data_IF_504463270204
#
_entry.id   IF_504463270204
#
_cell.length_a   1.000
_cell.length_b   1.000
_cell.length_c   1.000
_cell.angle_alpha   90.00
_cell.angle_beta   90.00
_cell.angle_gamma   90.00
#
_symmetry.space_group_name_H-M   'P 1'
#
loop_
_entity.id
_entity.type
_entity.pdbx_description
1 polymer ?
#
# COMPACT_ATOMS: atom_id res chain seq x y z
N UNK A 1 -23.48 12.95 -9.58
CA UNK A 1 -23.05 12.02 -9.66
C UNK A 1 -21.64 12.12 -9.31
N UNK A 2 -20.69 11.29 -9.40
CA UNK A 2 -19.57 11.34 -9.10
C UNK A 2 -19.05 11.04 -10.69
N UNK A 3 -17.99 11.83 -11.66
CA UNK A 3 -17.57 11.36 -12.85
C UNK A 3 -16.58 10.13 -12.45
N UNK A 4 -15.95 9.84 -11.93
CA UNK A 4 -15.32 8.86 -11.29
C UNK A 4 -15.41 8.07 -10.16
N UNK A 5 -15.28 6.76 -10.32
CA UNK A 5 -15.61 5.73 -8.88
C UNK A 5 -14.75 5.22 -8.70
N UNK A 6 -13.83 5.14 -7.78
CA UNK A 6 -12.76 4.05 -7.18
C UNK A 6 -13.46 3.08 -6.05
N UNK A 7 -13.92 1.92 -6.16
CA UNK A 7 -13.81 1.12 -4.55
C UNK A 7 -13.12 0.79 -3.76
N UNK A 8 -12.17 0.98 -2.78
CA UNK A 8 -11.16 0.67 -1.95
C UNK A 8 -11.46 -0.11 -0.69
N UNK A 9 -13.11 -1.18 -0.15
CA UNK A 9 -13.22 -1.54 0.50
C UNK A 9 -12.60 -3.17 0.55
N UNK A 10 -12.20 -3.47 0.23
CA UNK A 10 -11.51 -5.21 0.02
C UNK A 10 -13.05 -5.63 -0.06
N UNK A 11 -13.30 -7.46 -0.12
CA UNK A 11 -14.63 -8.00 -0.51
C UNK A 11 -15.47 -8.11 0.93
N UNK A 12 -14.56 -7.68 2.09
CA UNK A 12 -15.03 -7.72 3.40
C UNK A 12 -15.41 -9.12 4.06
N UNK A 13 -15.78 -9.83 5.05
CA UNK A 13 -15.97 -11.52 5.89
C UNK A 13 -17.06 -11.99 4.35
N UNK A 14 -17.00 -13.53 4.26
CA UNK A 14 -17.60 -14.45 2.98
C UNK A 14 -18.97 -14.53 3.98
N UNK A 15 -20.04 -14.36 3.33
CA UNK A 15 -21.45 -14.71 4.25
C UNK A 15 -21.71 -16.27 3.97
N UNK A 16 -21.26 -17.46 4.48
CA UNK A 16 -21.22 -18.49 4.68
C UNK A 16 -22.68 -18.96 3.91
N UNK A 17 -24.06 -18.24 4.36
CA UNK A 17 -24.89 -18.44 4.28
C UNK A 17 -25.80 -18.48 2.78
N UNK A 18 -25.03 -17.58 1.66
CA UNK A 18 -25.21 -16.74 0.45
C UNK A 18 -23.92 -17.53 -0.68
N UNK A 19 -22.79 -17.54 0.16
CA UNK A 19 -21.56 -18.07 -0.71
C UNK A 19 -20.96 -16.35 -1.03
N UNK A 20 -21.58 -15.46 -0.68
CA UNK A 20 -20.94 -13.95 -1.19
C UNK A 20 -20.24 -13.71 -0.20
N UNK A 21 -19.43 -12.38 -0.49
CA UNK A 21 -18.31 -11.65 0.38
C UNK A 21 -19.70 -10.05 1.09
N UNK A 22 -19.41 -9.63 2.21
CA UNK A 22 -20.43 -8.22 2.22
C UNK A 22 -20.02 -7.53 1.34
N UNK A 23 -18.61 -6.91 1.05
CA UNK A 23 -18.84 -5.88 -0.55
C UNK A 23 -19.13 -6.34 -2.42
N UNK A 24 -19.28 -7.67 -1.90
CA UNK A 24 -19.24 -8.04 -3.03
C UNK A 24 -21.15 -7.52 -3.95
N UNK A 25 -20.35 -6.67 -5.42
CA UNK A 25 -21.45 -5.75 -5.83
C UNK A 25 -21.35 -4.47 -5.08
N UNK A 26 -20.75 -4.41 -4.04
CA UNK A 26 -21.68 -2.96 -3.60
C UNK A 26 -21.27 -1.69 -4.49
N UNK A 27 -20.45 -1.86 -5.71
CA UNK A 27 -20.59 -1.13 -7.25
C UNK A 27 -21.51 -1.97 -8.10
N UNK A 28 -23.07 -1.89 -8.05
CA UNK A 28 -23.84 -2.41 -8.46
C UNK A 28 -24.67 -1.34 -9.58
N UNK A 29 -25.98 -1.86 -10.31
CA UNK A 29 -26.74 -1.63 -11.08
C UNK A 29 -27.16 0.29 -10.25
N UNK A 30 -27.49 0.09 -8.97
CA UNK A 30 -28.48 1.37 -8.21
C UNK A 30 -27.18 2.17 -8.24
N UNK A 31 -26.00 2.06 -7.90
CA UNK A 31 -24.76 3.10 -7.82
C UNK A 31 -24.78 3.33 -8.90
N UNK A 32 -24.03 2.83 -10.03
CA UNK A 32 -23.90 2.92 -11.14
C UNK A 32 -24.75 4.04 -11.91
N UNK A 33 -26.12 3.99 -11.84
CA UNK A 33 -27.76 4.50 -12.38
C UNK A 33 -27.28 6.25 -11.34
N UNK A 34 -26.62 6.44 -10.40
CA UNK A 34 -26.32 7.96 -9.79
C UNK A 34 -25.04 8.23 -10.04
N UNK A 35 -24.30 7.65 -10.76
CA UNK A 35 -23.27 8.72 -11.57
C UNK A 35 -23.29 9.53 -12.78
N UNK A 36 -22.29 10.49 -12.74
CA UNK A 36 -22.75 11.54 -13.91
C UNK A 36 -22.76 10.69 -15.55
N UNK A 37 -23.22 10.76 -16.52
CA UNK A 37 -23.47 10.42 -17.72
C UNK A 37 -21.89 10.57 -18.31
N UNK A 38 -21.71 9.28 -18.91
CA UNK A 38 -19.75 9.07 -19.33
C UNK A 38 -19.01 8.92 -18.35
N UNK A 39 -19.33 8.65 -17.07
CA UNK A 39 -18.72 8.58 -15.91
C UNK A 39 -17.36 7.49 -16.21
N UNK A 40 -16.13 7.33 -15.14
CA UNK A 40 -15.23 6.16 -15.51
C UNK A 40 -15.38 5.61 -14.59
N UNK A 41 -15.25 4.04 -14.31
CA UNK A 41 -15.03 3.13 -13.20
C UNK A 41 -13.83 2.42 -13.23
N UNK A 42 -13.22 2.75 -12.02
CA UNK A 42 -12.03 1.94 -11.90
C UNK A 42 -11.81 1.18 -10.45
N UNK A 43 -11.63 -0.17 -10.92
CA UNK A 43 -11.79 -1.15 -9.66
C UNK A 43 -10.33 -2.08 -9.86
N UNK A 44 -9.44 -1.31 -8.83
CA UNK A 44 -8.05 -1.90 -8.05
C UNK A 44 -8.24 -2.83 -7.38
N UNK A 45 -9.21 -2.88 -6.54
CA UNK A 45 -9.34 -3.92 -5.24
C UNK A 45 -9.96 -5.28 -5.14
N UNK A 46 -10.55 -5.34 -5.93
CA UNK A 46 -10.98 -7.16 -5.95
C UNK A 46 -12.04 -6.68 -7.09
N UNK A 47 -12.10 -7.75 -8.12
CA UNK A 47 -13.28 -7.96 -9.07
C UNK A 47 -14.49 -8.01 -8.84
N UNK A 48 -15.01 -8.61 -8.10
CA UNK A 48 -15.68 -8.74 -7.33
C UNK A 48 -17.12 -7.65 -6.67
N UNK A 49 -15.80 -6.35 -6.39
CA UNK A 49 -16.61 -5.55 -5.50
C UNK A 49 -17.59 -4.78 -6.99
N UNK A 50 -17.34 -5.01 -8.26
CA UNK A 50 -18.06 -4.35 -9.27
C UNK A 50 -19.31 -5.84 -9.80
N UNK A 51 -20.42 -5.04 -10.08
CA UNK A 51 -21.58 -5.96 -10.54
C UNK A 51 -21.14 -5.89 -12.07
N UNK A 52 -19.91 -6.86 -12.75
CA UNK A 52 -19.46 -7.22 -14.21
C UNK A 52 -21.22 -7.01 -15.75
N UNK A 53 -22.32 -7.38 -14.64
CA UNK A 53 -23.48 -7.33 -15.54
C UNK A 53 -24.04 -6.02 -15.87
N UNK A 54 -24.31 -5.30 -14.26
CA UNK A 54 -24.61 -4.03 -14.11
C UNK A 54 -23.11 -3.10 -15.09
N UNK A 55 -22.32 -3.50 -14.60
CA UNK A 55 -21.06 -2.37 -15.31
C UNK A 55 -21.63 -2.81 -17.47
N UNK A 56 -21.72 -3.83 -17.66
CA UNK A 56 -22.03 -4.20 -19.26
C UNK A 56 -23.20 -3.15 -19.09
N UNK A 57 -24.72 -3.20 -18.71
CA UNK A 57 -25.32 -2.19 -19.17
C UNK A 57 -25.18 -0.60 -18.92
N UNK A 58 -24.16 -0.61 -18.25
CA UNK A 58 -24.05 0.74 -18.07
C UNK A 58 -22.75 1.48 -18.93
N UNK A 59 -22.26 0.65 -19.85
CA UNK A 59 -21.66 0.94 -20.84
C UNK A 59 -22.33 0.85 -22.11
N UNK A 60 -23.29 0.07 -22.15
CA UNK A 60 -24.27 0.03 -23.53
C UNK A 60 -25.22 1.44 -23.35
N UNK A 61 -25.41 1.91 -21.85
CA UNK A 61 -26.58 3.15 -22.12
C UNK A 61 -25.35 4.41 -22.09
N UNK A 62 -24.33 4.18 -22.34
CA UNK A 62 -23.77 5.28 -21.99
C UNK A 62 -23.72 6.31 -20.56
N UNK A 63 -23.78 5.70 -19.70
CA UNK A 63 -24.18 5.61 -18.64
C UNK A 63 -22.26 5.90 -17.53
N UNK A 64 -21.77 4.83 -18.28
CA UNK A 64 -20.52 4.48 -18.24
C UNK A 64 -19.65 5.18 -19.36
N UNK A 65 -18.45 5.59 -19.19
CA UNK A 65 -17.84 5.67 -20.84
C UNK A 65 -16.46 4.83 -20.79
N UNK A 66 -15.91 4.59 -20.35
CA UNK A 66 -14.85 3.58 -19.45
C UNK A 66 -14.95 2.89 -18.27
N UNK A 67 -14.00 1.71 -18.14
CA UNK A 67 -14.15 1.05 -17.05
C UNK A 67 -12.41 0.44 -17.03
N UNK A 68 -11.65 0.67 -16.19
CA UNK A 68 -10.32 -0.15 -15.52
C UNK A 68 -10.84 -1.14 -14.62
N UNK A 69 -10.22 -2.53 -14.76
CA UNK A 69 -10.37 -3.48 -13.72
C UNK A 69 -9.24 -4.10 -13.39
N UNK A 70 -8.47 -4.33 -12.37
CA UNK A 70 -7.35 -4.95 -11.91
C UNK A 70 -8.09 -6.53 -11.09
N UNK A 71 -8.12 -7.51 -11.21
CA UNK A 71 -8.39 -8.59 -10.68
C UNK A 71 -7.64 -10.16 -11.34
N UNK A 72 -7.80 -10.73 -10.20
CA UNK A 72 -7.30 -12.36 -10.51
C UNK A 72 -7.65 -12.71 -11.83
N UNK A 73 -6.95 -13.45 -12.86
CA UNK A 73 -7.24 -14.29 -13.72
C UNK A 73 -6.60 -15.65 -13.69
N UNK A 74 -7.03 -16.61 -13.93
CA UNK A 74 -6.42 -18.31 -13.94
C UNK A 74 -6.83 -18.80 -15.03
N UNK A 75 -5.83 -19.28 -15.70
CA UNK A 75 -6.17 -20.24 -17.02
C UNK A 75 -6.18 -21.81 -16.56
N UNK A 76 -6.59 -22.85 -16.62
CA UNK A 76 -6.16 -23.96 -16.76
C UNK A 76 -5.25 -24.70 -18.27
N UNK A 77 -3.99 -24.69 -17.76
CA UNK A 77 -3.26 -25.12 -18.49
C UNK A 77 -3.74 -26.33 -19.43
N UNK A 78 -4.38 -27.63 -19.08
CA UNK A 78 -5.01 -28.38 -20.15
C UNK A 78 -5.84 -28.04 -21.03
N UNK A 79 -7.31 -27.83 -20.16
CA UNK A 79 -8.29 -27.33 -21.33
C UNK A 79 -8.48 -25.86 -21.47
N UNK A 80 -7.75 -24.82 -21.31
CA UNK A 80 -7.90 -23.15 -21.52
C UNK A 80 -8.93 -22.88 -20.92
N UNK A 81 -9.37 -23.80 -20.05
CA UNK A 81 -10.64 -22.76 -19.44
C UNK A 81 -10.15 -21.67 -18.27
N UNK A 82 -10.89 -20.63 -18.38
CA UNK A 82 -10.69 -19.46 -17.61
C UNK A 82 -11.81 -19.05 -16.34
N UNK A 83 -10.96 -19.03 -15.46
CA UNK A 83 -11.64 -18.52 -14.12
C UNK A 83 -11.39 -17.21 -13.13
N UNK A 84 -11.89 -17.51 -12.54
CA UNK A 84 -11.36 -15.62 -11.38
C UNK A 84 -11.90 -14.63 -11.86
N UNK A 85 -11.71 -13.95 -10.62
CA UNK A 85 -12.92 -12.43 -10.83
C UNK A 85 -12.96 -11.74 -11.92
N UNK A 86 -11.83 -11.91 -12.62
CA UNK A 86 -11.12 -11.35 -14.03
C UNK A 86 -12.22 -11.81 -15.08
N UNK A 87 -12.63 -13.10 -15.20
CA UNK A 87 -13.26 -14.19 -16.49
C UNK A 87 -14.52 -13.07 -16.93
N UNK A 88 -15.84 -12.51 -16.35
CA UNK A 88 -16.57 -11.80 -16.19
C UNK A 88 -16.75 -10.52 -17.02
N UNK A 89 -15.68 -9.95 -17.15
CA UNK A 89 -15.26 -8.50 -17.77
C UNK A 89 -14.68 -8.97 -19.53
N UNK A 90 -13.97 -10.56 -19.20
CA UNK A 90 -13.60 -10.08 -20.53
C UNK A 90 -14.55 -10.63 -21.62
N UNK A 91 -15.68 -10.88 -21.71
CA UNK A 91 -16.80 -10.68 -22.35
C UNK A 91 -17.08 -9.01 -22.78
N UNK A 92 -17.41 -8.66 -21.85
CA UNK A 92 -17.39 -7.31 -21.53
C UNK A 92 -16.45 -6.02 -22.36
N UNK A 93 -15.43 -6.45 -22.17
CA UNK A 93 -14.01 -6.16 -23.23
C UNK A 93 -14.10 -6.33 -24.47
N UNK A 94 -14.43 -8.18 -24.60
CA UNK A 94 -14.31 -8.06 -26.13
C UNK A 94 -15.99 -7.32 -27.45
N UNK A 95 -17.04 -6.87 -26.29
CA UNK A 95 -18.11 -6.17 -26.42
C UNK A 95 -17.95 -4.80 -27.13
N UNK A 96 -17.35 -4.62 -25.99
CA UNK A 96 -16.74 -2.83 -25.76
C UNK A 96 -15.27 -2.47 -26.24
N UNK A 97 -14.58 -2.82 -27.24
CA UNK A 97 -13.31 -2.73 -27.81
C UNK A 97 -12.49 -1.67 -27.24
N UNK A 98 -11.06 -1.38 -26.71
CA UNK A 98 -11.36 0.24 -26.28
C UNK A 98 -11.90 1.22 -24.89
N UNK A 99 -12.82 0.38 -24.70
CA UNK A 99 -13.75 1.10 -23.33
C UNK A 99 -13.36 0.17 -22.35
N UNK A 100 -12.61 -0.73 -22.20
CA UNK A 100 -12.18 -1.23 -20.91
C UNK A 100 -10.50 -1.15 -20.49
N UNK A 101 -10.04 -1.69 -19.34
CA UNK A 101 -8.51 -1.54 -19.23
C UNK A 101 -8.70 -2.74 -18.52
N UNK A 102 -7.71 -4.05 -18.56
CA UNK A 102 -7.97 -5.19 -17.76
C UNK A 102 -6.17 -5.46 -17.30
N UNK A 103 -6.28 -5.70 -16.42
CA UNK A 103 -5.31 -5.67 -15.68
C UNK A 103 -5.19 -7.03 -14.83
N UNK A 104 -4.18 -8.06 -15.11
CA UNK A 104 -4.29 -9.44 -13.95
C UNK A 104 -3.50 -9.30 -12.53
N UNK A 105 -4.41 -8.80 -12.08
CA UNK A 105 -3.96 -8.36 -10.69
C UNK A 105 -2.35 -7.87 -10.28
N UNK A 106 -2.04 -6.84 -11.52
CA UNK A 106 -0.62 -6.49 -11.19
C UNK A 106 -0.66 -4.98 -11.39
N UNK A 107 -1.40 -4.09 -10.46
CA UNK A 107 -1.73 -3.09 -9.39
C UNK A 107 -0.36 -2.95 -8.51
N UNK A 108 -0.43 -3.78 -8.32
CA UNK A 108 0.85 -3.85 -6.90
C UNK A 108 2.42 -4.00 -6.83
N UNK A 109 2.38 -4.53 -8.47
CA UNK A 109 3.42 -5.38 -9.19
C UNK A 109 4.50 -4.02 -9.08
N UNK A 110 5.28 -3.75 -7.89
CA UNK A 110 6.05 -2.52 -8.28
C UNK A 110 7.19 -3.41 -7.54
N UNK A 111 8.43 -2.56 -7.59
CA UNK A 111 9.77 -2.68 -7.18
C UNK A 111 9.70 -1.89 -5.64
N UNK A 112 8.40 -1.69 -5.49
CA UNK A 112 8.96 -0.91 -3.63
C UNK A 112 9.02 -1.87 -2.81
N UNK A 113 10.17 -1.29 -2.20
CA UNK A 113 10.55 -2.14 -1.08
C UNK A 113 9.78 -2.77 -0.14
N UNK A 114 8.46 -2.12 0.25
CA UNK A 114 7.11 -2.78 1.31
C UNK A 114 6.90 -4.38 0.33
N UNK A 115 7.47 -4.75 -1.13
CA UNK A 115 7.21 -5.80 -1.66
C UNK A 115 8.58 -7.10 -0.66
N UNK A 116 9.19 -7.08 -1.29
CA UNK A 116 10.65 -7.35 -0.83
C UNK A 116 10.52 -7.33 0.82
N UNK A 117 10.30 -6.35 1.55
CA UNK A 117 10.58 -6.43 2.99
C UNK A 117 8.71 -7.14 3.53
N UNK A 118 8.24 -7.11 3.03
CA UNK A 118 6.59 -7.67 3.22
C UNK A 118 6.98 -9.73 3.37
N UNK A 119 7.21 -9.93 2.19
CA UNK A 119 7.64 -11.32 2.01
C UNK A 119 8.88 -12.23 2.81
N UNK A 120 9.45 -10.82 3.55
CA UNK A 120 10.45 -11.29 4.53
C UNK A 120 9.99 -11.31 5.21
N UNK A 121 9.09 -10.27 6.20
CA UNK A 121 8.30 -10.52 7.34
C UNK A 121 7.26 -11.50 7.42
N UNK A 122 6.67 -11.90 6.36
CA UNK A 122 5.91 -13.32 6.01
C UNK A 122 6.27 -14.66 6.54
N UNK A 123 7.66 -14.33 5.70
CA UNK A 123 8.77 -15.61 6.30
C UNK A 123 8.77 -15.77 7.71
N UNK A 124 9.04 -15.09 8.15
CA UNK A 124 9.72 -14.70 9.44
C UNK A 124 8.72 -14.73 10.17
N UNK A 125 7.35 -14.60 10.35
CA UNK A 125 5.76 -15.15 10.75
C UNK A 125 5.65 -16.30 10.88
N UNK A 126 5.68 -17.27 10.19
CA UNK A 126 5.65 -17.98 9.39
C UNK A 126 6.38 -19.29 9.91
N UNK A 127 7.89 -18.74 10.48
CA UNK A 127 8.62 -19.29 11.29
C UNK A 127 9.10 -19.00 12.74
N UNK A 128 8.28 -18.00 12.62
CA UNK A 128 7.35 -17.90 14.62
C UNK A 128 6.39 -18.81 14.77
N UNK A 129 5.57 -18.53 14.08
CA UNK A 129 4.55 -19.25 14.39
C UNK A 129 4.74 -21.19 14.63
N UNK A 130 6.02 -21.42 13.65
CA UNK A 130 6.51 -23.00 13.57
C UNK A 130 7.37 -23.49 14.56
N UNK A 131 7.93 -22.22 15.15
CA UNK A 131 9.07 -22.79 15.90
C UNK A 131 8.90 -22.57 16.86
N UNK A 132 8.27 -21.43 17.55
CA UNK A 132 8.01 -20.64 18.97
C UNK A 132 6.37 -20.41 19.41
N UNK A 133 5.57 -21.42 18.35
CA UNK A 133 4.41 -21.17 18.48
C UNK A 133 3.95 -19.73 18.89
N UNK A 134 4.32 -18.45 18.31
CA UNK A 134 3.79 -17.45 18.29
C UNK A 134 3.08 -17.04 16.84
N UNK A 135 2.20 -16.20 16.73
CA UNK A 135 1.13 -15.63 16.08
C UNK A 135 1.57 -14.49 16.35
N UNK A 136 2.22 -13.55 15.41
CA UNK A 136 2.35 -12.05 14.67
C UNK A 136 1.42 -11.76 13.87
N UNK A 137 0.24 -10.63 13.64
CA UNK A 137 -0.52 -10.61 12.91
C UNK A 137 -1.58 -11.05 12.66
N UNK A 138 -1.69 -11.69 13.58
CA UNK A 138 -3.16 -13.24 13.94
C UNK A 138 -4.34 -11.92 12.98
N UNK A 139 -4.88 -13.17 12.06
CA UNK A 139 -6.00 -13.36 11.70
C UNK A 139 -7.38 -14.27 11.50
N UNK A 140 -8.34 -13.40 12.67
CA UNK A 140 -9.10 -14.91 13.23
C UNK A 140 -8.44 -14.92 14.56
N UNK A 141 -9.24 -16.50 14.87
CA UNK A 141 -8.54 -16.71 16.49
C UNK A 141 -7.35 -17.51 16.45
N UNK A 142 -6.44 -17.21 18.03
CA UNK A 142 -5.36 -17.49 18.71
C UNK A 142 -5.31 -19.43 18.71
N UNK A 143 -4.76 -20.00 18.01
CA UNK A 143 -4.67 -20.80 18.38
C UNK A 143 -4.21 -22.22 19.82
N UNK A 144 -4.94 -22.77 20.16
CA UNK A 144 -4.52 -23.63 21.45
C UNK A 144 -3.33 -23.85 21.94
N UNK A 145 -2.20 -23.49 22.94
CA UNK A 145 -1.55 -23.11 23.05
C UNK A 145 0.12 -22.23 22.19
N UNK A 146 -0.90 -21.77 21.04
CA UNK A 146 -0.08 -20.66 20.85
C UNK A 146 -0.31 -19.42 21.79
N UNK A 147 0.71 -18.10 21.24
CA UNK A 147 0.98 -17.24 22.23
C UNK A 147 0.49 -15.96 21.20
N UNK A 148 0.10 -14.65 21.78
CA UNK A 148 -0.35 -13.74 20.54
C UNK A 148 1.03 -12.73 20.43
N UNK A 149 1.79 -12.77 19.03
CA UNK A 149 2.75 -11.98 19.04
C UNK A 149 2.36 -10.76 18.69
N UNK A 150 2.75 -9.53 18.67
CA UNK A 150 2.50 -7.86 18.15
C UNK A 150 2.32 -8.11 16.94
N UNK A 151 1.24 -6.92 16.62
CA UNK A 151 0.69 -6.44 15.19
C UNK A 151 2.27 -6.07 14.69
N UNK A 152 2.96 -6.04 13.45
CA UNK A 152 3.98 -5.47 12.83
C UNK A 152 3.63 -5.03 11.68
N UNK A 153 4.07 -3.86 11.38
CA UNK A 153 3.68 -3.59 9.36
C UNK A 153 5.43 -3.14 9.52
N UNK A 154 5.49 -3.80 7.81
CA UNK A 154 7.05 -3.45 7.37
C UNK A 154 7.49 -1.52 7.66
N UNK A 155 8.67 -1.35 8.56
CA UNK A 155 8.87 0.06 8.60
C UNK A 155 9.18 0.54 7.46
N UNK A 156 8.81 1.90 7.38
CA UNK A 156 8.29 2.62 6.34
C UNK A 156 7.11 2.91 5.62
N UNK A 157 6.45 1.81 6.02
CA UNK A 157 4.97 1.48 5.14
C UNK A 157 4.25 1.70 6.20
N UNK A 158 2.96 2.51 5.65
CA UNK A 158 2.09 3.53 6.65
C UNK A 158 2.34 4.55 7.73
N UNK A 159 1.79 4.45 8.48
CA UNK A 159 1.87 5.62 9.92
C UNK A 159 2.97 4.88 10.58
N UNK A 160 3.81 6.43 11.50
CA UNK A 160 4.34 6.18 12.46
C UNK A 160 3.87 6.11 13.70
N UNK A 161 3.60 4.89 14.94
CA UNK A 161 3.00 5.47 15.84
C UNK A 161 3.79 5.24 17.25
N UNK A 162 3.63 5.69 18.25
CA UNK A 162 4.21 5.70 19.29
C UNK A 162 5.01 4.34 19.76
N UNK A 163 4.40 3.06 19.06
CA UNK A 163 4.52 1.43 19.11
C UNK A 163 6.14 1.73 18.33
N UNK A 164 6.18 2.42 16.89
CA UNK A 164 7.50 2.57 16.22
C UNK A 164 8.67 3.34 16.70
N UNK A 165 8.30 4.51 17.31
CA UNK A 165 9.15 5.00 18.29
C UNK A 165 9.70 4.40 19.35
N UNK A 166 8.75 3.75 20.08
CA UNK A 166 9.39 2.77 20.94
C UNK A 166 10.13 1.69 20.75
N UNK A 167 10.25 1.15 19.68
CA UNK A 167 11.07 0.38 19.20
C UNK A 167 11.92 0.69 18.68
N UNK A 168 12.67 2.23 18.00
CA UNK A 168 13.50 2.13 17.70
C UNK A 168 13.88 2.87 18.61
N UNK A 169 13.93 2.84 19.94
CA UNK A 169 14.37 3.41 21.42
C UNK A 169 15.04 2.07 22.33
N UNK A 170 14.55 0.71 21.23
CA UNK A 170 15.30 -0.05 22.08
C UNK A 170 16.64 -1.06 21.04
N UNK A 171 16.75 0.11 19.93
CA UNK A 171 18.48 0.02 19.57
C UNK A 171 18.97 1.59 20.01
N UNK A 172 19.66 1.22 21.08
CA UNK A 172 20.54 2.40 21.71
C UNK A 172 21.26 2.73 21.19
N UNK A 173 22.30 1.96 19.45
CA UNK A 173 23.34 2.72 19.31
C UNK A 173 22.72 4.02 17.97
N UNK A 174 21.31 2.70 17.75
CA UNK A 174 20.81 3.66 16.13
C UNK A 174 20.27 5.43 17.11
N UNK A 175 19.98 5.06 18.07
CA UNK A 175 19.28 6.49 18.83
C UNK A 175 20.33 7.03 19.19
N UNK A 176 21.48 6.44 19.54
CA UNK A 176 22.99 7.72 19.98
C UNK A 176 23.13 8.55 18.58
N UNK A 177 23.18 7.30 17.39
CA UNK A 177 23.75 7.67 16.17
C UNK A 177 22.95 8.86 15.79
N UNK A 178 21.31 8.87 15.49
CA UNK A 178 20.24 9.60 15.30
C UNK A 178 20.56 11.08 16.67
N UNK A 179 20.51 10.83 17.65
CA UNK A 179 21.24 11.68 18.32
C UNK A 179 22.18 12.71 17.91
N UNK A 180 23.32 12.31 17.77
CA UNK A 180 24.64 12.97 17.36
C UNK A 180 24.34 13.96 16.16
N UNK A 181 24.13 13.14 15.31
CA UNK A 181 23.58 13.35 13.66
C UNK A 181 22.75 14.47 13.59
N UNK A 182 21.73 14.48 14.32
CA UNK A 182 20.75 15.52 14.16
C UNK A 182 21.84 16.78 15.33
N UNK A 183 22.25 16.81 16.23
CA UNK A 183 23.20 18.15 16.42
C UNK A 183 23.73 18.20 16.01
N UNK A 184 24.83 17.68 15.20
CA UNK A 184 25.46 18.06 14.45
C UNK A 184 25.09 19.59 13.04
N UNK A 185 23.94 18.65 12.48
CA UNK A 185 23.10 19.22 11.65
C UNK A 185 22.57 20.81 11.84
N UNK A 186 22.11 20.25 12.86
CA UNK A 186 21.33 21.67 14.03
C UNK A 186 22.81 22.69 13.86
N UNK A 187 23.56 22.64 14.24
CA UNK A 187 24.74 23.24 14.86
C UNK A 187 25.58 24.01 12.97
N UNK A 188 25.35 22.96 12.21
CA UNK A 188 25.32 23.67 10.64
C UNK A 188 24.45 24.93 10.27
N UNK A 189 23.67 24.13 10.00
CA UNK A 189 22.19 25.28 10.14
C UNK A 189 22.54 26.44 11.10
N UNK A 190 22.43 26.76 12.45
CA UNK A 190 22.62 27.26 13.22
C UNK A 190 24.12 28.41 12.57
N UNK A 191 25.09 27.74 12.17
CA UNK A 191 26.59 28.61 11.92
C UNK A 191 25.26 29.51 10.06
N UNK A 192 25.23 28.69 9.50
CA UNK A 192 24.68 29.39 8.32
C UNK A 192 23.64 30.56 8.06
N UNK A 193 22.61 30.05 9.04
CA UNK A 193 21.73 31.22 9.81
C UNK A 193 22.38 32.37 10.22
N UNK A 194 23.52 32.12 10.81
CA UNK A 194 24.08 33.32 12.10
C UNK A 194 25.17 34.34 11.42
N UNK A 195 25.20 33.60 10.11
CA UNK A 195 26.45 34.10 8.95
C UNK A 195 26.68 35.92 8.30
N UNK A 196 27.43 36.22 9.21
CA UNK A 196 27.17 37.85 8.91
C UNK A 196 27.03 38.73 7.77
N UNK A 197 27.80 37.89 6.77
CA UNK A 197 28.01 38.13 5.40
C UNK A 197 28.03 36.91 4.91
N UNK A 198 27.83 37.45 2.87
CA UNK A 198 27.84 37.01 2.10
C UNK A 198 28.92 35.66 1.94
N UNK A 199 30.12 36.23 2.20
CA UNK A 199 31.47 35.66 2.07
C UNK A 199 31.50 34.79 3.23
N UNK A 200 31.32 35.08 4.44
CA UNK A 200 31.53 34.16 5.37
C UNK A 200 30.53 32.92 5.50
N UNK A 201 29.16 33.07 5.08
CA UNK A 201 28.43 31.92 4.40
C UNK A 201 29.01 31.11 3.52
N UNK A 202 29.66 31.39 1.89
CA UNK A 202 30.24 30.80 1.56
C UNK A 202 30.98 29.93 1.75
N UNK A 203 32.36 30.60 2.51
CA UNK A 203 33.37 29.86 3.50
C UNK A 203 32.68 28.76 4.12
N UNK A 204 31.65 28.58 4.81
CA UNK A 204 31.07 27.83 6.00
C UNK A 204 30.37 26.66 4.66
N UNK A 205 29.97 26.94 3.40
CA UNK A 205 29.48 26.16 2.64
C UNK A 205 30.85 25.40 2.28
N UNK A 206 31.58 25.77 1.58
CA UNK A 206 32.77 25.30 1.12
C UNK A 206 33.68 24.13 2.17
N UNK A 207 33.59 24.49 3.69
CA UNK A 207 33.93 23.71 4.53
C UNK A 207 33.00 23.06 5.04
N UNK A 208 31.91 22.95 4.73
CA UNK A 208 30.70 22.08 5.57
C UNK A 208 29.77 21.73 4.83
N UNK A 209 29.85 21.92 3.65
CA UNK A 209 28.54 21.54 3.03
C UNK A 209 28.28 20.18 2.28
N UNK A 210 29.73 19.62 2.34
CA UNK A 210 29.49 18.17 1.71
C UNK A 210 29.21 17.35 3.32
N UNK A 211 30.02 17.61 4.37
CA UNK A 211 29.57 16.77 5.66
C UNK A 211 27.98 16.73 5.92
N UNK A 212 27.18 18.52 5.72
CA UNK A 212 26.22 18.56 5.81
C UNK A 212 25.09 17.54 4.87
N UNK A 213 25.50 17.59 3.93
CA UNK A 213 24.36 17.01 3.15
C UNK A 213 24.95 15.11 3.81
N UNK A 214 25.94 14.82 3.71
CA UNK A 214 26.23 13.42 3.61
C UNK A 214 25.43 13.28 5.26
N UNK A 215 25.47 14.09 6.39
CA UNK A 215 24.87 13.11 7.85
C UNK A 215 23.13 13.47 7.37
N UNK A 216 22.47 14.72 6.50
CA UNK A 216 20.96 14.63 6.19
C UNK A 216 21.13 13.34 5.51
N UNK A 217 21.87 12.69 4.35
CA UNK A 217 21.49 11.34 3.96
C UNK A 217 21.84 10.09 4.62
N UNK A 218 22.63 10.15 5.53
CA UNK A 218 22.93 8.65 6.54
C UNK A 218 21.92 9.29 7.59
N UNK A 219 21.54 10.35 8.01
CA UNK A 219 19.78 10.49 9.07
C UNK A 219 18.37 9.85 8.75
N UNK A 220 18.70 10.01 7.12
CA UNK A 220 17.60 9.80 6.77
C UNK A 220 17.21 8.46 6.67
N UNK A 221 18.39 7.67 6.52
CA UNK A 221 18.48 6.30 6.20
C UNK A 221 17.78 5.93 7.27
N UNK A 222 18.75 6.00 7.78
CA UNK A 222 18.82 5.44 9.47
C UNK A 222 17.44 5.54 9.96
N UNK A 223 16.43 6.81 9.97
CA UNK A 223 15.10 6.91 10.27
C UNK A 223 14.69 6.17 9.43
N UNK A 224 14.52 5.87 8.48
CA UNK A 224 14.01 4.83 7.50
C UNK A 224 14.60 3.43 7.85
N UNK A 225 15.48 2.91 8.24
CA UNK A 225 15.85 1.73 8.95
C UNK A 225 15.42 1.44 10.01
N UNK A 226 15.02 2.98 11.36
CA UNK A 226 14.08 2.68 12.50
C UNK A 226 13.00 3.01 12.04
N UNK A 227 11.70 2.68 11.16
CA UNK A 227 10.69 2.61 10.57
C UNK A 227 9.85 4.18 10.74
N UNK A 228 10.88 5.00 10.94
CA UNK A 228 10.06 6.59 11.66
C UNK A 228 10.25 7.05 10.16
N UNK A 229 9.70 6.41 8.85
CA UNK A 229 9.57 7.65 7.91
C UNK A 229 8.20 7.15 7.57
N UNK A 230 7.03 8.87 7.84
CA UNK A 230 6.09 8.83 7.38
C UNK A 230 4.93 9.35 8.25
N UNK A 231 3.30 9.90 7.85
CA UNK A 231 2.74 11.00 8.72
C UNK A 231 2.57 10.09 9.88
N UNK A 232 2.68 10.83 11.12
CA UNK A 232 2.74 10.34 12.51
C UNK A 232 1.20 10.07 12.82
N UNK A 233 0.76 9.21 13.69
CA UNK A 233 -0.89 8.75 13.95
C UNK A 233 -1.17 9.05 15.51
#
# INVERSE_FOLDING_TARGET
GADVISPHTGLGPLNAATGKFANANVVNAAVLAQLNDGAIVINYDRGECVDAAALDAALASGKVRYAAIDADIFVDAETGAITGPMAPYLAVDKKYPGRLELLPHAAADTEHVSRVEGAKQAVDQIIACIRYKEVVNLKGDLPDGYVRGKTQTVGGVGRCSSAELTRALENTEATAEARRTAETMAAFWGALSSASNAIARNELIERHGATLVRNFNSYATLMRKLGLEGPYD
#
